data_IF_237863101514
#
_entry.id   IF_237863101514
#
_cell.length_a   1.000
_cell.length_b   1.000
_cell.length_c   1.000
_cell.angle_alpha   90.00
_cell.angle_beta   90.00
_cell.angle_gamma   90.00
#
_symmetry.space_group_name_H-M   'P 1'
#
loop_
_entity.id
_entity.type
_entity.pdbx_description
1 polymer ?
#
# COMPACT_ATOMS: atom_id res chain seq x y z
N UNK A 1 -52.98 34.21 56.10
CA UNK A 1 -52.55 32.89 55.46
C UNK A 1 -53.90 33.06 54.34
N UNK A 2 -53.90 33.77 53.60
CA UNK A 2 -53.30 33.57 52.01
C UNK A 2 -53.70 31.90 51.72
N UNK A 3 -54.20 31.28 50.70
CA UNK A 3 -54.18 31.98 49.29
C UNK A 3 -55.41 32.11 48.88
N UNK A 4 -55.77 33.41 48.07
CA UNK A 4 -56.69 33.31 46.84
C UNK A 4 -56.56 32.44 45.45
N UNK A 5 -57.28 32.22 44.70
CA UNK A 5 -56.66 31.60 43.44
C UNK A 5 -57.14 32.80 42.59
N UNK A 6 -56.46 32.97 41.25
CA UNK A 6 -56.93 33.73 40.23
C UNK A 6 -55.90 32.76 38.66
N UNK A 7 -56.86 33.47 37.60
CA UNK A 7 -56.34 32.36 36.58
C UNK A 7 -55.79 33.82 35.50
N UNK A 8 -55.23 33.52 34.94
CA UNK A 8 -54.46 34.75 33.68
C UNK A 8 -53.74 33.81 32.82
N UNK A 9 -54.24 34.55 31.38
CA UNK A 9 -53.74 34.08 30.05
C UNK A 9 -52.58 34.66 29.95
N UNK A 10 -51.57 34.08 28.62
CA UNK A 10 -50.90 34.88 27.47
C UNK A 10 -49.92 33.80 26.43
N UNK A 11 -50.10 32.78 25.63
CA UNK A 11 -49.94 33.68 23.92
C UNK A 11 -48.23 33.91 23.95
N UNK A 12 -47.72 33.02 23.12
CA UNK A 12 -46.45 33.38 22.07
C UNK A 12 -46.77 33.38 20.90
N UNK A 13 -45.70 33.77 19.72
CA UNK A 13 -46.15 34.18 18.60
C UNK A 13 -45.85 33.06 17.43
N UNK A 14 -46.09 32.62 16.47
CA UNK A 14 -46.18 31.99 15.71
C UNK A 14 -45.44 32.63 14.63
N UNK A 15 -44.41 31.63 14.07
CA UNK A 15 -43.32 31.96 13.06
C UNK A 15 -44.05 31.42 11.64
N UNK A 16 -43.95 32.07 10.58
CA UNK A 16 -44.71 31.45 9.49
C UNK A 16 -43.42 31.34 8.10
N UNK A 17 -43.93 30.13 7.56
CA UNK A 17 -43.10 29.43 6.83
C UNK A 17 -43.66 29.26 5.52
N UNK A 18 -42.76 30.04 4.57
CA UNK A 18 -43.35 30.11 3.16
C UNK A 18 -42.89 28.82 2.08
N UNK A 19 -43.52 27.74 1.66
CA UNK A 19 -43.42 26.89 1.06
C UNK A 19 -43.41 27.19 -0.51
N UNK A 20 -42.62 26.75 -1.17
CA UNK A 20 -42.12 26.27 -2.60
C UNK A 20 -41.47 25.06 -3.36
N UNK A 21 -42.72 24.11 -3.80
CA UNK A 21 -43.60 22.70 -4.18
C UNK A 21 -42.36 22.72 -5.39
N UNK A 22 -41.34 20.93 -5.50
CA UNK A 22 -41.33 20.96 -6.31
C UNK A 22 -41.24 19.51 -6.45
N UNK A 23 -42.29 18.51 -7.36
CA UNK A 23 -42.37 17.56 -7.80
C UNK A 23 -41.30 16.34 -7.92
N UNK A 24 -41.58 15.08 -6.96
CA UNK A 24 -41.31 13.97 -7.46
C UNK A 24 -42.21 12.86 -7.83
N UNK A 25 -41.32 12.59 -9.07
CA UNK A 25 -42.07 11.31 -9.90
C UNK A 25 -41.55 10.10 -9.12
N UNK A 26 -42.14 9.06 -8.30
CA UNK A 26 -41.61 7.71 -8.21
C UNK A 26 -41.45 6.84 -9.25
N UNK A 27 -40.99 5.97 -9.40
CA UNK A 27 -40.92 4.52 -9.80
C UNK A 27 -39.45 4.06 -10.10
N UNK A 28 -39.47 2.74 -9.42
CA UNK A 28 -39.54 1.31 -8.84
C UNK A 28 -38.54 0.79 -8.54
N UNK A 29 -38.65 0.13 -7.36
CA UNK A 29 -37.59 -1.05 -6.89
C UNK A 29 -37.28 -2.38 -8.07
N UNK A 30 -36.56 -3.04 -8.76
CA UNK A 30 -36.24 -4.20 -8.78
C UNK A 30 -34.68 -4.78 -8.95
N UNK A 31 -34.70 -5.48 -7.85
CA UNK A 31 -33.09 -6.10 -7.75
C UNK A 31 -32.36 -7.23 -9.18
N UNK A 32 -31.38 -7.06 -8.87
CA UNK A 32 -30.24 -8.18 -9.58
C UNK A 32 -28.36 -7.69 -9.83
N UNK A 33 -28.04 -8.59 -9.15
CA UNK A 33 -26.68 -8.90 -8.44
C UNK A 33 -25.46 -8.20 -9.56
N UNK A 34 -24.11 -7.45 -9.46
CA UNK A 34 -23.38 -7.04 -10.33
C UNK A 34 -22.81 -8.02 -11.12
N UNK A 35 -22.74 -8.15 -12.42
CA UNK A 35 -21.72 -8.55 -13.33
C UNK A 35 -20.61 -7.18 -13.95
N UNK A 36 -19.74 -7.45 -14.46
CA UNK A 36 -18.92 -6.29 -15.04
C UNK A 36 -19.46 -6.76 -16.22
N UNK A 37 -19.53 -4.97 -17.16
CA UNK A 37 -18.71 -5.07 -18.40
C UNK A 37 -18.90 -3.64 -19.05
N UNK A 38 -17.79 -2.61 -19.10
CA UNK A 38 -17.42 -1.65 -20.60
C UNK A 38 -18.73 -0.65 -20.85
N UNK A 39 -18.61 0.35 -21.48
CA UNK A 39 -18.43 1.31 -22.28
C UNK A 39 -17.70 2.74 -22.07
N UNK A 40 -16.31 3.16 -22.60
CA UNK A 40 -15.72 3.83 -23.40
C UNK A 40 -16.52 5.45 -24.02
N UNK A 41 -15.22 6.11 -23.75
CA UNK A 41 -15.57 7.54 -23.96
C UNK A 41 -14.38 9.04 -24.00
N UNK A 42 -13.49 8.68 -24.92
CA UNK A 42 -12.47 9.51 -25.41
C UNK A 42 -12.20 10.81 -24.89
N UNK A 43 -10.87 10.83 -25.11
CA UNK A 43 -9.91 12.19 -25.01
C UNK A 43 -9.02 12.48 -24.30
N UNK A 44 -7.74 12.01 -25.22
CA UNK A 44 -6.65 12.25 -25.82
C UNK A 44 -5.30 12.33 -24.73
N UNK A 45 -4.14 11.61 -25.40
CA UNK A 45 -3.22 11.85 -24.96
C UNK A 45 -2.31 11.03 -23.93
N UNK A 46 -2.10 9.68 -23.88
CA UNK A 46 -0.40 9.24 -24.03
C UNK A 46 0.16 9.02 -22.84
N UNK A 47 0.09 8.13 -21.70
CA UNK A 47 1.66 8.01 -21.62
C UNK A 47 0.97 6.13 -21.16
N UNK A 48 1.77 5.13 -21.58
CA UNK A 48 1.68 3.55 -21.64
C UNK A 48 2.28 3.50 -20.29
N UNK A 49 1.54 2.87 -19.21
CA UNK A 49 2.05 1.84 -18.35
C UNK A 49 3.12 0.54 -18.50
N UNK A 50 4.33 0.57 -18.42
CA UNK A 50 4.71 -0.54 -18.74
C UNK A 50 5.13 -1.51 -17.45
N UNK A 51 3.84 -2.29 -16.58
CA UNK A 51 4.55 -2.87 -15.63
C UNK A 51 5.27 -4.48 -15.97
N UNK A 52 6.63 -4.55 -15.64
CA UNK A 52 7.36 -5.69 -15.77
C UNK A 52 7.57 -6.06 -14.59
N UNK A 53 6.75 -7.72 -14.71
CA UNK A 53 7.13 -8.83 -13.73
C UNK A 53 8.15 -9.62 -14.22
N UNK A 54 8.88 -9.28 -13.84
CA UNK A 54 10.05 -10.52 -14.12
C UNK A 54 10.51 -11.39 -12.67
N UNK A 55 9.81 -12.58 -12.76
CA UNK A 55 9.70 -14.02 -12.18
C UNK A 55 10.82 -14.33 -12.42
N UNK A 56 11.95 -14.55 -11.71
CA UNK A 56 13.77 -15.17 -12.01
C UNK A 56 13.52 -16.70 -10.68
N UNK A 57 13.08 -17.69 -12.14
CA UNK A 57 13.39 -18.78 -11.14
C UNK A 57 14.32 -19.73 -11.61
N UNK A 58 15.40 -20.17 -10.44
CA UNK A 58 16.88 -20.80 -11.12
C UNK A 58 16.36 -22.19 -10.67
N UNK A 59 16.21 -22.63 -11.40
CA UNK A 59 15.89 -24.35 -11.61
C UNK A 59 17.49 -24.95 -11.98
N UNK A 60 18.33 -25.44 -10.97
CA UNK A 60 19.62 -26.58 -11.49
C UNK A 60 18.77 -27.69 -11.75
N UNK A 61 19.05 -27.69 -12.83
CA UNK A 61 18.39 -29.17 -13.39
C UNK A 61 20.10 -29.61 -14.29
N UNK A 62 20.78 -30.37 -13.71
CA UNK A 62 21.44 -31.03 -14.29
C UNK A 62 21.47 -32.32 -15.30
N UNK A 63 21.92 -31.85 -16.67
CA UNK A 63 22.25 -33.79 -17.11
C UNK A 63 21.00 -34.27 -18.26
N UNK A 64 21.11 -33.83 -19.16
CA UNK A 64 20.12 -34.43 -20.54
C UNK A 64 20.37 -34.05 -22.05
N UNK A 65 22.08 -34.28 -22.20
CA UNK A 65 22.26 -34.18 -23.40
C UNK A 65 22.58 -35.21 -24.19
N UNK A 66 21.65 -35.34 -25.51
CA UNK A 66 21.78 -36.07 -26.87
C UNK A 66 23.00 -35.60 -27.53
N UNK A 67 23.80 -36.91 -28.07
CA UNK A 67 24.77 -36.69 -28.64
C UNK A 67 24.80 -37.98 -29.68
N UNK A 68 24.92 -37.59 -31.17
CA UNK A 68 25.03 -38.45 -32.06
C UNK A 68 26.25 -38.30 -32.31
N UNK A 69 26.35 -39.76 -33.37
CA UNK A 69 25.61 -40.46 -34.42
C UNK A 69 26.85 -39.87 -35.07
N UNK A 70 27.56 -40.57 -35.29
CA UNK A 70 28.42 -40.25 -36.76
C UNK A 70 30.23 -41.12 -37.09
N UNK A 71 30.08 -41.63 -37.67
CA UNK A 71 31.39 -42.60 -38.35
C UNK A 71 31.67 -43.92 -38.03
N UNK A 72 31.71 -44.77 -39.17
CA UNK A 72 31.94 -44.60 -40.37
C UNK A 72 33.15 -45.49 -40.37
N UNK A 73 33.71 -46.69 -40.65
CA UNK A 73 34.39 -47.20 -41.80
C UNK A 73 35.48 -47.91 -41.57
N UNK A 74 35.49 -48.77 -42.19
CA UNK A 74 36.94 -50.21 -42.75
C UNK A 74 36.73 -51.23 -41.21
N UNK A 75 37.16 -52.68 -41.34
CA UNK A 75 37.65 -53.56 -42.67
C UNK A 75 39.00 -54.13 -42.73
N UNK A 76 38.57 -55.37 -42.68
CA UNK A 76 39.88 -55.93 -43.15
C UNK A 76 40.72 -56.80 -41.86
N UNK A 77 40.89 -58.03 -41.53
CA UNK A 77 40.29 -58.96 -43.03
C UNK A 77 42.32 -59.84 -42.54
N UNK A 78 42.01 -61.35 -42.39
CA UNK A 78 42.79 -62.47 -42.98
C UNK A 78 44.28 -62.64 -42.46
N UNK A 79 44.15 -64.10 -42.23
CA UNK A 79 44.93 -65.00 -42.11
C UNK A 79 46.26 -64.83 -41.06
N UNK A 80 47.28 -65.71 -40.76
CA UNK A 80 47.03 -67.14 -41.32
C UNK A 80 48.21 -67.97 -40.53
N UNK A 81 48.10 -69.57 -40.20
CA UNK A 81 49.37 -69.40 -39.86
C UNK A 81 49.33 -70.54 -38.39
N UNK A 82 48.67 -71.75 -38.31
CA UNK A 82 48.84 -72.99 -38.00
C UNK A 82 49.78 -73.73 -38.12
N UNK A 83 50.58 -74.47 -37.31
CA UNK A 83 51.58 -75.96 -37.49
C UNK A 83 51.76 -76.68 -36.46
N UNK A 84 50.82 -78.05 -37.15
CA UNK A 84 50.63 -79.29 -36.23
C UNK A 84 51.15 -80.10 -37.09
N UNK A 85 51.55 -81.46 -36.48
CA UNK A 85 51.45 -82.74 -36.69
C UNK A 85 52.93 -83.27 -36.61
N UNK A 86 53.91 -83.56 -35.55
CA UNK A 86 53.97 -84.89 -35.53
C UNK A 86 54.65 -85.84 -36.72
N UNK A 87 55.72 -86.24 -36.49
CA UNK A 87 56.01 -87.85 -37.10
C UNK A 87 57.69 -87.46 -36.66
N UNK A 88 58.17 -89.46 -36.25
CA UNK A 88 59.52 -89.93 -36.58
C UNK A 88 60.16 -89.36 -34.94
N UNK A 89 60.43 -90.15 -34.30
CA UNK A 89 61.38 -90.88 -34.00
C UNK A 89 63.12 -90.56 -34.59
N UNK A 90 64.05 -90.54 -34.09
CA UNK A 90 65.42 -90.26 -33.45
C UNK A 90 66.01 -89.86 -32.62
N UNK A 91 66.14 -90.95 -31.40
CA UNK A 91 67.21 -90.41 -29.97
C UNK A 91 68.21 -89.63 -29.86
N UNK A 92 68.38 -88.58 -30.51
CA UNK A 92 70.09 -87.40 -30.90
C UNK A 92 69.01 -85.58 -30.76
N UNK A 93 67.75 -85.64 -30.48
CA UNK A 93 67.24 -84.70 -30.55
C UNK A 93 67.24 -83.43 -29.49
N UNK A 94 68.07 -84.03 -28.05
CA UNK A 94 67.88 -82.96 -26.82
C UNK A 94 68.67 -82.26 -27.12
N UNK A 95 70.28 -82.21 -27.89
CA UNK A 95 71.02 -81.43 -28.12
C UNK A 95 70.89 -79.74 -28.93
N UNK A 96 70.07 -80.48 -29.71
CA UNK A 96 69.81 -79.10 -30.86
C UNK A 96 68.98 -78.53 -30.14
N UNK A 97 67.98 -78.57 -29.80
CA UNK A 97 66.41 -78.04 -29.08
C UNK A 97 67.08 -77.09 -28.12
N UNK A 98 67.90 -77.17 -26.89
CA UNK A 98 68.26 -76.53 -26.36
C UNK A 98 69.22 -74.91 -26.97
N UNK A 99 69.65 -74.98 -27.80
CA UNK A 99 70.53 -74.30 -28.92
C UNK A 99 69.78 -73.77 -29.39
N UNK A 100 68.57 -74.12 -30.25
CA UNK A 100 68.09 -73.64 -31.27
C UNK A 100 66.24 -72.96 -29.73
N UNK A 101 66.39 -73.30 -28.85
CA UNK A 101 65.47 -72.31 -27.95
C UNK A 101 66.39 -70.80 -27.30
N UNK A 102 67.58 -71.63 -27.08
CA UNK A 102 68.67 -70.12 -27.04
C UNK A 102 68.44 -69.32 -28.25
N UNK A 103 68.44 -69.20 -29.21
CA UNK A 103 68.37 -68.81 -30.47
C UNK A 103 67.36 -68.01 -30.15
N UNK A 104 66.27 -69.08 -30.43
CA UNK A 104 64.85 -67.95 -30.54
C UNK A 104 64.62 -67.26 -29.48
N UNK A 105 65.23 -67.39 -28.02
CA UNK A 105 65.39 -66.44 -26.57
C UNK A 105 66.22 -65.31 -27.07
N UNK A 106 67.42 -65.38 -27.57
CA UNK A 106 68.47 -64.52 -28.29
C UNK A 106 67.94 -63.53 -29.67
N UNK A 107 67.22 -64.11 -30.38
CA UNK A 107 66.46 -63.33 -31.40
C UNK A 107 65.05 -62.54 -30.78
N UNK A 108 64.72 -62.86 -29.82
CA UNK A 108 63.32 -62.35 -28.94
C UNK A 108 64.11 -61.34 -28.23
N UNK A 109 65.49 -61.66 -27.54
CA UNK A 109 65.97 -60.50 -26.82
C UNK A 109 65.85 -59.17 -27.69
N UNK A 110 66.91 -59.83 -28.65
CA UNK A 110 67.18 -58.42 -30.25
C UNK A 110 65.74 -57.92 -30.32
N UNK A 111 64.83 -58.81 -30.72
CA UNK A 111 63.85 -58.26 -30.83
C UNK A 111 63.10 -57.02 -30.13
N UNK A 112 63.66 -57.45 -28.52
CA UNK A 112 62.72 -56.40 -27.65
C UNK A 112 64.20 -55.27 -27.58
N UNK A 113 65.09 -55.40 -27.57
CA UNK A 113 66.24 -54.73 -27.66
C UNK A 113 65.80 -53.07 -28.71
N UNK A 114 66.05 -53.85 -30.05
CA UNK A 114 65.17 -53.25 -31.07
C UNK A 114 63.70 -52.04 -30.77
N UNK A 115 62.82 -52.94 -29.90
CA UNK A 115 61.82 -52.25 -29.61
C UNK A 115 61.86 -51.08 -28.78
N UNK A 116 63.08 -51.14 -27.83
CA UNK A 116 63.11 -50.01 -26.76
C UNK A 116 64.07 -48.93 -26.72
N UNK A 117 64.50 -49.63 -28.10
CA UNK A 117 65.32 -48.49 -29.04
C UNK A 117 64.23 -47.56 -29.87
N UNK A 118 63.28 -47.83 -30.32
CA UNK A 118 62.40 -47.53 -30.83
C UNK A 118 61.59 -46.45 -29.98
N UNK A 119 61.22 -47.17 -29.00
CA UNK A 119 60.26 -46.52 -28.05
C UNK A 119 60.81 -45.49 -27.31
N UNK A 120 62.39 -45.62 -27.11
CA UNK A 120 63.57 -44.09 -26.17
C UNK A 120 63.44 -43.39 -27.56
N UNK A 121 63.30 -43.74 -28.83
CA UNK A 121 63.72 -43.10 -29.86
C UNK A 121 62.32 -41.96 -30.19
N UNK A 122 61.04 -42.84 -30.11
CA UNK A 122 59.86 -41.72 -30.10
C UNK A 122 59.34 -41.12 -28.99
N UNK A 123 60.09 -41.82 -27.94
CA UNK A 123 59.52 -41.33 -26.80
C UNK A 123 60.69 -39.71 -26.60
N UNK A 124 61.79 -39.74 -26.89
CA UNK A 124 62.81 -38.72 -26.97
C UNK A 124 61.85 -37.28 -28.37
N UNK A 125 60.89 -38.00 -29.27
CA UNK A 125 60.92 -36.94 -30.07
C UNK A 125 59.36 -36.59 -29.54
N UNK A 126 58.65 -37.23 -28.32
CA UNK A 126 57.44 -36.63 -28.06
C UNK A 126 57.66 -35.46 -26.81
N UNK A 127 59.00 -35.56 -26.38
CA UNK A 127 59.64 -35.46 -25.33
C UNK A 127 59.80 -33.40 -26.05
N UNK A 128 60.23 -33.46 -26.89
CA UNK A 128 60.69 -32.56 -27.94
C UNK A 128 59.16 -31.64 -28.42
N UNK A 129 58.77 -32.10 -29.05
CA UNK A 129 57.29 -31.87 -29.34
C UNK A 129 56.52 -31.04 -27.67
N UNK A 130 56.96 -31.59 -26.98
CA UNK A 130 56.12 -30.91 -25.92
C UNK A 130 57.04 -29.77 -25.29
N UNK A 131 58.67 -29.86 -25.50
CA UNK A 131 58.84 -28.70 -24.99
C UNK A 131 58.24 -27.41 -26.45
N UNK A 132 58.60 -27.80 -27.47
CA UNK A 132 58.08 -27.16 -28.65
C UNK A 132 56.57 -26.56 -28.34
N UNK A 133 56.04 -27.04 -28.01
CA UNK A 133 54.69 -26.84 -27.37
C UNK A 133 54.55 -26.01 -26.37
N UNK A 134 54.93 -25.88 -25.40
CA UNK A 134 54.74 -25.04 -24.25
C UNK A 134 55.41 -24.10 -24.48
N UNK A 135 57.06 -24.31 -25.12
CA UNK A 135 57.51 -22.78 -26.15
C UNK A 135 56.86 -21.87 -26.55
N UNK A 136 56.26 -22.78 -27.79
CA UNK A 136 55.29 -21.69 -28.20
C UNK A 136 53.90 -21.45 -28.23
N UNK A 137 53.61 -21.95 -26.91
CA UNK A 137 52.06 -21.76 -25.95
C UNK A 137 52.74 -20.74 -24.73
N UNK A 138 54.19 -20.09 -24.54
CA UNK A 138 54.98 -19.65 -23.56
C UNK A 138 53.57 -19.00 -22.88
N UNK A 139 53.86 -18.22 -21.77
CA UNK A 139 52.15 -18.26 -20.71
C UNK A 139 51.58 -17.13 -21.60
N UNK A 140 50.47 -17.65 -21.57
CA UNK A 140 49.20 -16.96 -22.17
C UNK A 140 49.32 -15.22 -21.65
N UNK A 141 50.49 -14.73 -22.57
CA UNK A 141 50.57 -12.98 -22.07
C UNK A 141 49.01 -12.64 -21.69
N UNK A 142 48.95 -12.47 -20.47
CA UNK A 142 47.50 -11.96 -20.31
C UNK A 142 46.96 -10.55 -21.20
N UNK A 143 46.08 -11.23 -21.80
CA UNK A 143 45.71 -10.26 -22.62
C UNK A 143 45.39 -9.62 -22.06
N UNK A 144 46.13 -7.82 -22.75
CA UNK A 144 45.74 -6.60 -22.22
C UNK A 144 44.55 -6.04 -22.37
N UNK A 145 43.60 -6.11 -21.28
CA UNK A 145 42.57 -5.46 -21.22
C UNK A 145 42.10 -3.92 -21.31
N UNK A 146 43.65 -3.47 -21.15
CA UNK A 146 43.38 -1.93 -20.35
C UNK A 146 42.44 -1.14 -21.36
N UNK A 147 42.64 -1.60 -23.08
CA UNK A 147 41.81 -0.41 -23.60
C UNK A 147 40.33 -0.33 -23.22
N UNK A 148 39.28 -1.37 -22.56
CA UNK A 148 38.37 -1.80 -21.79
C UNK A 148 37.44 -1.25 -20.71
N UNK A 149 38.96 -0.89 -20.14
CA UNK A 149 38.83 -0.13 -18.73
C UNK A 149 38.20 1.52 -18.87
N UNK A 150 38.71 2.31 -19.89
CA UNK A 150 38.33 3.73 -20.79
C UNK A 150 36.74 3.51 -20.62
N UNK A 151 36.83 2.85 -21.68
CA UNK A 151 35.13 2.45 -22.06
C UNK A 151 34.44 1.88 -20.59
N UNK A 152 34.76 1.40 -19.40
CA UNK A 152 33.79 0.81 -18.92
C UNK A 152 33.67 1.74 -18.02
N UNK A 153 34.37 2.89 -17.68
CA UNK A 153 34.79 3.85 -16.74
C UNK A 153 33.31 5.13 -17.32
N UNK A 154 34.02 5.03 -18.64
CA UNK A 154 32.55 6.31 -19.67
C UNK A 154 31.39 5.69 -19.28
N UNK A 155 31.01 4.03 -19.60
CA UNK A 155 29.65 3.44 -19.58
C UNK A 155 29.62 4.15 -17.69
N UNK A 156 30.09 3.51 -16.74
CA UNK A 156 30.04 3.78 -15.62
C UNK A 156 29.63 5.43 -15.22
N UNK A 157 30.27 6.06 -15.75
CA UNK A 157 29.86 7.51 -15.23
C UNK A 157 28.85 8.26 -16.03
N UNK A 158 28.06 7.46 -17.35
CA UNK A 158 26.83 7.94 -18.25
C UNK A 158 26.23 7.41 -17.06
N UNK A 159 25.92 6.34 -16.68
CA UNK A 159 24.98 5.64 -15.59
C UNK A 159 24.83 6.52 -14.31
N UNK A 160 25.79 6.80 -13.85
CA UNK A 160 26.02 7.39 -12.79
C UNK A 160 25.23 8.82 -12.55
N UNK A 161 25.43 9.87 -13.78
CA UNK A 161 25.05 11.26 -14.53
C UNK A 161 23.60 10.73 -15.00
N UNK A 162 23.36 10.03 -15.48
CA UNK A 162 21.62 9.57 -15.65
C UNK A 162 21.14 9.16 -14.35
N UNK A 163 21.69 8.20 -13.58
CA UNK A 163 21.08 8.14 -12.36
C UNK A 163 20.60 9.72 -11.19
N UNK A 164 21.59 10.58 -11.35
CA UNK A 164 21.19 11.28 -11.24
C UNK A 164 20.41 12.67 -11.41
N UNK A 165 19.87 12.74 -12.71
CA UNK A 165 19.68 13.32 -13.91
C UNK A 165 18.27 12.59 -13.44
N UNK A 166 17.73 11.61 -13.71
CA UNK A 166 16.46 10.75 -13.10
C UNK A 166 15.96 11.41 -11.52
N UNK A 167 17.25 11.28 -10.73
CA UNK A 167 16.33 11.87 -9.16
C UNK A 167 16.34 13.05 -9.04
N UNK A 168 16.86 13.94 -9.98
CA UNK A 168 16.48 15.60 -9.73
C UNK A 168 15.00 15.48 -10.52
N UNK A 169 14.93 14.91 -11.82
CA UNK A 169 13.47 15.08 -12.40
C UNK A 169 12.80 14.36 -11.43
N UNK A 170 12.60 13.67 -10.43
CA UNK A 170 11.27 13.15 -9.46
C UNK A 170 11.46 13.83 -8.41
N UNK A 171 12.41 14.45 -8.49
CA UNK A 171 12.90 15.84 -7.50
C UNK A 171 11.79 16.82 -7.87
N UNK A 172 11.94 17.12 -8.81
CA UNK A 172 11.16 18.37 -9.88
C UNK A 172 9.47 17.90 -9.94
N UNK A 173 9.03 16.69 -10.30
CA UNK A 173 8.03 16.32 -10.51
C UNK A 173 7.47 16.45 -9.02
N UNK A 174 7.90 15.62 -7.66
CA UNK A 174 7.20 16.03 -6.56
C UNK A 174 6.94 17.16 -6.06
N UNK A 175 8.26 18.42 -6.56
CA UNK A 175 7.64 19.51 -6.01
C UNK A 175 6.77 20.57 -6.72
N UNK A 176 6.76 20.10 -8.28
CA UNK A 176 5.58 20.36 -8.76
C UNK A 176 4.35 19.91 -8.93
N UNK A 177 4.24 18.41 -7.76
CA UNK A 177 2.82 17.59 -7.61
C UNK A 177 2.37 18.65 -6.09
N UNK A 178 3.06 18.90 -4.84
CA UNK A 178 2.94 19.44 -3.79
C UNK A 178 2.83 20.90 -3.83
N UNK A 179 3.27 21.89 -5.29
CA UNK A 179 2.64 22.93 -5.08
C UNK A 179 1.19 23.12 -5.85
N UNK A 180 0.81 22.11 -6.94
CA UNK A 180 -0.29 21.58 -7.19
C UNK A 180 -1.15 21.45 -6.12
N UNK A 181 -0.78 20.66 -5.00
CA UNK A 181 -1.63 20.30 -4.28
C UNK A 181 -1.88 21.50 -3.13
N UNK A 182 -0.75 22.41 -2.94
CA UNK A 182 -0.86 23.59 -2.18
C UNK A 182 -1.89 25.01 -2.80
N UNK A 183 -1.97 24.38 -4.20
CA UNK A 183 -3.17 25.79 -4.83
C UNK A 183 -4.24 25.22 -5.09
N UNK A 184 -4.49 23.80 -5.16
CA UNK A 184 -5.80 22.96 -4.61
C UNK A 184 -6.43 23.41 -3.46
N UNK A 185 -5.61 23.10 -2.28
CA UNK A 185 -6.27 23.55 -0.92
C UNK A 185 -6.73 24.77 -0.84
N UNK A 186 -5.43 25.45 -1.29
CA UNK A 186 -6.06 27.12 -1.52
C UNK A 186 -6.61 27.20 -2.30
N UNK A 187 -7.45 27.17 -2.95
CA UNK A 187 -8.48 27.34 -4.15
C UNK A 187 -9.54 26.89 -3.52
N UNK A 188 -9.77 25.10 -2.73
CA UNK A 188 -11.01 25.17 -2.33
C UNK A 188 -11.35 25.57 -1.10
N UNK A 189 -10.62 26.26 -0.10
CA UNK A 189 -10.41 27.46 1.11
C UNK A 189 -10.95 28.30 0.45
N UNK A 190 -10.81 29.23 -0.71
CA UNK A 190 -11.46 30.40 -1.46
C UNK A 190 -12.55 30.00 -1.80
N UNK A 191 -12.32 29.25 -2.72
CA UNK A 191 -14.60 28.53 -2.70
C UNK A 191 -15.19 28.74 -1.93
N UNK A 192 -14.94 27.91 -0.47
CA UNK A 192 -15.71 27.93 0.64
C UNK A 192 -16.21 28.91 1.30
N UNK A 193 -14.79 29.75 1.11
CA UNK A 193 -14.84 31.61 1.84
C UNK A 193 -15.99 32.33 0.66
N UNK A 194 -15.79 32.10 -0.56
CA UNK A 194 -16.99 32.72 -1.51
C UNK A 194 -18.43 32.19 -1.54
N UNK A 195 -18.37 31.07 -1.20
CA UNK A 195 -19.90 30.13 -0.91
C UNK A 195 -20.32 31.05 0.27
N UNK A 196 -19.84 30.94 1.73
CA UNK A 196 -20.07 31.43 2.85
C UNK A 196 -20.72 32.98 2.47
N UNK A 197 -19.47 33.69 1.46
CA UNK A 197 -19.62 35.06 1.35
C UNK A 197 -20.98 35.73 0.54
N UNK A 198 -20.82 34.57 -0.58
CA UNK A 198 -22.55 34.35 -1.43
C UNK A 198 -23.86 33.98 -0.78
N UNK A 199 -23.96 33.28 0.74
CA UNK A 199 -25.06 32.83 1.29
C UNK A 199 -25.38 34.01 2.12
N UNK A 200 -24.36 34.74 2.90
CA UNK A 200 -24.40 35.83 3.49
C UNK A 200 -24.96 37.08 2.83
N UNK A 201 -24.60 37.17 1.46
CA UNK A 201 -25.05 38.72 0.35
C UNK A 201 -26.73 37.70 0.27
N UNK A 202 -26.76 36.68 -0.20
CA UNK A 202 -28.11 36.56 -0.26
C UNK A 202 -29.48 36.62 1.12
N UNK A 203 -28.50 36.22 2.03
CA UNK A 203 -29.37 36.50 3.19
C UNK A 203 -29.41 37.84 3.58
N UNK A 204 -28.52 38.83 3.34
CA UNK A 204 -28.36 40.36 3.54
C UNK A 204 -29.69 40.90 2.24
N UNK A 205 -29.58 40.43 1.20
CA UNK A 205 -30.50 41.03 0.61
C UNK A 205 -32.10 40.30 0.95
N UNK A 206 -32.40 39.40 1.27
CA UNK A 206 -33.69 38.83 1.72
C UNK A 206 -33.93 39.97 3.33
N UNK A 207 -33.16 40.30 3.92
CA UNK A 207 -33.48 40.76 4.94
C UNK A 207 -33.70 42.15 4.52
N UNK A 208 -33.48 42.92 3.50
CA UNK A 208 -33.49 44.19 2.69
C UNK A 208 -34.93 44.18 2.22
N UNK A 209 -35.05 43.02 1.89
CA UNK A 209 -36.62 42.92 0.84
C UNK A 209 -37.72 42.72 2.38
N UNK A 210 -37.73 42.00 3.14
CA UNK A 210 -38.61 41.79 4.59
C UNK A 210 -38.61 43.01 4.80
N UNK A 211 -37.29 43.87 5.38
CA UNK A 211 -37.44 45.34 5.76
C UNK A 211 -38.21 46.36 5.19
N UNK A 212 -38.01 46.41 3.66
CA UNK A 212 -38.65 47.33 2.70
C UNK A 212 -40.13 46.91 2.71
N UNK A 213 -40.48 45.61 2.92
CA UNK A 213 -41.86 45.35 2.85
C UNK A 213 -42.34 45.73 4.43
N UNK A 214 -41.64 45.59 5.40
CA UNK A 214 -42.43 46.25 6.74
C UNK A 214 -42.29 47.35 7.09
N UNK A 215 -41.63 48.21 6.10
CA UNK A 215 -41.58 49.76 5.72
C UNK A 215 -42.81 49.91 5.23
N UNK A 216 -42.99 49.56 4.18
CA UNK A 216 -44.30 49.93 3.09
C UNK A 216 -46.00 49.06 4.07
N UNK A 217 -46.24 48.61 5.05
CA UNK A 217 -46.92 47.70 5.42
C UNK A 217 -47.43 49.07 6.40
N UNK A 218 -45.88 49.61 7.25
CA UNK A 218 -45.67 50.81 8.34
C UNK A 218 -46.43 52.26 7.75
N UNK A 219 -46.12 52.23 6.69
CA UNK A 219 -46.07 53.49 5.74
C UNK A 219 -47.95 53.67 5.87
N UNK A 220 -48.39 52.49 5.06
CA UNK A 220 -49.44 52.31 4.92
C UNK A 220 -50.62 52.43 6.28
N UNK A 221 -50.26 52.08 7.11
CA UNK A 221 -50.89 51.59 8.76
C UNK A 221 -50.80 53.19 9.02
N UNK A 222 -49.76 53.97 8.92
CA UNK A 222 -50.00 55.57 8.89
C UNK A 222 -50.95 55.78 8.10
N UNK A 223 -50.39 55.92 7.03
CA UNK A 223 -51.95 56.53 6.02
C UNK A 223 -53.18 56.38 6.12
N UNK A 224 -53.87 54.98 6.79
CA UNK A 224 -54.81 55.17 7.16
C UNK A 224 -55.33 55.24 8.52
N UNK A 225 -54.08 55.30 9.47
CA UNK A 225 -54.65 56.11 11.19
C UNK A 225 -54.46 57.62 10.62
N UNK A 226 -53.70 58.71 9.47
CA UNK A 226 -53.88 59.68 8.98
C UNK A 226 -55.68 60.18 8.69
N UNK A 227 -56.03 58.88 7.66
CA UNK A 227 -57.14 59.02 6.85
C UNK A 227 -58.38 59.11 8.11
N UNK A 228 -58.45 58.17 8.80
CA UNK A 228 -59.03 58.17 10.25
C UNK A 228 -59.69 59.46 11.18
N UNK A 229 -58.01 60.06 11.03
CA UNK A 229 -58.25 61.47 11.91
C UNK A 229 -58.82 62.49 11.26
N UNK A 230 -58.44 62.72 9.60
CA UNK A 230 -58.90 63.28 9.06
C UNK A 230 -61.01 63.35 8.90
N UNK A 231 -61.02 62.24 8.64
CA UNK A 231 -62.39 61.71 8.41
C UNK A 231 -63.05 62.15 10.38
N UNK A 232 -62.75 62.03 11.06
CA UNK A 232 -63.28 62.08 12.49
C UNK A 232 -62.71 64.07 12.88
N UNK A 233 -61.89 64.61 12.15
CA UNK A 233 -62.13 65.83 12.43
C UNK A 233 -63.43 66.10 11.52
N UNK A 234 -63.43 65.46 9.93
CA UNK A 234 -64.59 66.80 9.22
C UNK A 234 -65.50 66.04 10.25
N UNK A 235 -65.67 64.50 10.84
CA UNK A 235 -67.47 64.44 11.11
C UNK A 235 -67.49 65.39 12.45
N UNK A 236 -65.88 65.69 13.23
CA UNK A 236 -66.86 66.44 14.38
C UNK A 236 -67.18 68.12 13.96
N UNK A 237 -66.96 68.44 12.93
CA UNK A 237 -66.87 69.92 12.46
C UNK A 237 -68.30 69.39 11.72
N UNK A 238 -68.68 69.09 11.24
CA UNK A 238 -69.83 68.55 10.77
C UNK A 238 -70.89 68.38 11.62
N UNK A 239 -70.40 68.08 13.02
CA UNK A 239 -71.39 67.88 13.94
C UNK A 239 -71.56 69.10 14.85
N UNK A 240 -70.46 69.63 14.85
CA UNK A 240 -69.87 71.09 15.32
C UNK A 240 -70.99 72.29 14.49
N UNK A 241 -70.70 72.28 13.34
CA UNK A 241 -71.78 72.92 11.99
C UNK A 241 -73.36 72.55 12.46
N UNK A 242 -73.82 71.39 12.64
CA UNK A 242 -75.15 70.72 12.72
C UNK A 242 -75.55 71.20 14.16
N UNK A 243 -74.87 71.24 15.06
CA UNK A 243 -75.26 72.31 16.70
C UNK A 243 -75.14 73.37 17.00
N UNK A 244 -74.46 73.95 16.26
CA UNK A 244 -74.78 75.45 15.93
C UNK A 244 -75.77 75.88 14.95
N UNK A 245 -76.40 75.47 14.08
CA UNK A 245 -77.56 75.38 13.46
C UNK A 245 -78.41 75.49 14.35
N UNK A 246 -78.41 74.06 15.05
CA UNK A 246 -79.62 73.97 16.26
C UNK A 246 -79.70 74.73 17.29
N UNK A 247 -78.58 75.45 17.92
CA UNK A 247 -78.17 76.38 18.51
C UNK A 247 -78.44 78.12 18.01
N UNK A 248 -78.60 78.23 16.25
CA UNK A 248 -79.69 79.22 16.18
C UNK A 248 -80.54 79.11 15.61
N UNK A 249 -81.64 78.28 15.96
CA UNK A 249 -82.68 78.17 16.10
C UNK A 249 -83.67 78.12 17.32
N UNK A 250 -84.21 79.61 17.97
CA UNK A 250 -84.85 79.54 18.12
C UNK A 250 -86.41 79.00 17.89
N UNK A 251 -86.49 78.07 17.31
CA UNK A 251 -88.13 77.82 16.34
C UNK A 251 -89.04 77.40 17.34
N UNK A 252 -89.70 78.44 17.85
CA UNK A 252 -91.13 77.88 18.28
C UNK A 252 -91.47 76.88 17.20
N UNK A 253 -91.85 75.71 17.59
CA UNK A 253 -92.90 74.65 17.03
C UNK A 253 -93.96 74.77 17.32
N UNK A 254 -94.66 75.61 16.95
CA UNK A 254 -96.31 75.73 17.38
C UNK A 254 -96.71 74.45 16.67
N UNK A 255 -97.16 73.39 17.32
CA UNK A 255 -97.89 72.21 17.24
C UNK A 255 -99.36 72.41 15.75
N UNK A 256 -98.53 72.22 14.80
CA UNK A 256 -99.91 71.84 14.16
C UNK A 256 -100.14 70.51 13.64
N UNK A 257 -100.64 70.06 14.69
CA UNK A 257 -101.09 68.18 14.49
C UNK A 257 -101.48 68.16 13.01
N UNK A 258 -100.70 67.54 12.53
CA UNK A 258 -100.85 66.62 11.23
C UNK A 258 -101.67 65.40 11.74
N UNK A 259 -102.17 65.63 10.17
CA UNK A 259 -103.57 64.00 10.23
C UNK A 259 -103.10 62.75 10.95
N UNK A 260 -103.95 62.24 11.88
CA UNK A 260 -103.68 60.93 13.05
C UNK A 260 -102.79 60.06 11.87
N UNK A 261 -101.54 59.76 12.68
CA UNK A 261 -100.70 59.11 12.04
C UNK A 261 -100.79 57.67 12.53
N UNK A 262 -101.57 56.97 11.64
CA UNK A 262 -101.89 55.41 11.72
C UNK A 262 -100.93 54.57 12.93
N UNK A 263 -101.02 54.15 13.86
CA UNK A 263 -100.80 53.83 15.09
C UNK A 263 -100.09 52.48 14.79
N UNK A 264 -100.96 52.03 13.88
CA UNK A 264 -100.58 50.50 13.22
C UNK A 264 -99.74 50.89 12.36
N UNK A 265 -99.13 51.65 11.47
CA UNK A 265 -97.66 51.98 10.34
C UNK A 265 -97.26 52.13 11.41
N UNK A 266 -96.55 52.66 12.55
CA UNK A 266 -95.93 53.23 13.36
C UNK A 266 -95.64 51.98 14.69
N UNK A 267 -96.16 50.87 14.63
CA UNK A 267 -95.99 49.88 15.63
C UNK A 267 -95.68 48.89 14.32
N UNK A 268 -95.94 48.94 13.20
CA UNK A 268 -95.37 47.88 12.04
C UNK A 268 -93.80 48.21 12.00
N UNK A 269 -94.03 49.95 11.43
CA UNK A 269 -92.66 50.24 11.09
C UNK A 269 -91.50 49.83 12.45
N UNK A 270 -91.57 50.38 13.55
CA UNK A 270 -90.64 49.86 14.94
C UNK A 270 -90.96 48.14 14.55
N UNK A 271 -91.60 47.34 14.47
CA UNK A 271 -91.36 46.12 14.53
C UNK A 271 -90.76 45.51 13.18
N UNK A 272 -90.60 46.41 11.86
CA UNK A 272 -89.75 46.32 10.82
C UNK A 272 -88.53 46.94 11.38
N UNK A 273 -88.06 47.38 11.96
CA UNK A 273 -86.88 48.10 12.21
C UNK A 273 -86.11 46.65 13.31
N UNK A 274 -86.94 46.64 14.78
CA UNK A 274 -86.59 45.59 15.30
C UNK A 274 -86.49 44.37 14.86
N UNK A 275 -87.18 43.70 13.52
CA UNK A 275 -86.95 42.47 13.17
C UNK A 275 -85.86 42.59 11.77
N UNK A 276 -85.04 43.75 11.67
CA UNK A 276 -84.07 43.99 10.80
C UNK A 276 -82.87 44.19 11.41
N UNK A 277 -82.64 44.55 13.00
CA UNK A 277 -81.98 44.91 13.92
C UNK A 277 -81.71 43.31 14.13
N UNK A 278 -82.83 42.46 14.31
CA UNK A 278 -82.42 40.98 15.18
C UNK A 278 -81.39 40.05 13.76
N UNK A 279 -82.41 40.59 12.83
CA UNK A 279 -81.84 40.16 11.84
C UNK A 279 -80.40 39.93 11.50
N UNK A 280 -80.25 41.35 11.41
CA UNK A 280 -78.16 41.78 11.43
C UNK A 280 -77.61 40.99 12.44
N UNK A 281 -77.87 41.36 13.07
CA UNK A 281 -77.37 40.67 14.71
C UNK A 281 -77.20 39.35 14.61
N UNK A 282 -78.38 38.52 14.28
CA UNK A 282 -78.15 36.61 13.43
C UNK A 282 -77.23 36.92 12.44
N UNK A 283 -77.36 37.72 11.29
CA UNK A 283 -75.83 37.13 10.35
C UNK A 283 -74.41 37.96 10.78
N UNK A 284 -74.52 38.90 11.79
CA UNK A 284 -73.02 39.50 12.09
C UNK A 284 -72.52 38.36 13.19
N UNK A 285 -73.38 37.56 14.12
CA UNK A 285 -72.87 36.18 14.97
C UNK A 285 -72.64 35.26 14.16
N UNK A 286 -73.59 34.83 13.09
CA UNK A 286 -72.87 33.92 11.85
C UNK A 286 -71.49 34.20 11.19
N UNK A 287 -71.54 35.15 10.68
CA UNK A 287 -70.48 35.64 9.91
C UNK A 287 -68.98 35.89 10.85
N UNK A 288 -69.22 36.11 12.26
CA UNK A 288 -68.29 36.09 13.44
C UNK A 288 -67.65 34.30 13.68
N UNK A 289 -69.02 33.90 14.04
CA UNK A 289 -68.43 32.28 14.36
C UNK A 289 -67.95 31.85 12.99
N UNK A 290 -68.53 31.97 11.71
CA UNK A 290 -67.64 30.96 10.51
C UNK A 290 -66.27 32.04 10.48
N UNK A 291 -66.29 33.11 10.26
CA UNK A 291 -64.69 33.74 10.37
C UNK A 291 -63.65 33.24 11.58
N UNK A 292 -64.35 33.10 12.77
CA UNK A 292 -63.54 32.50 14.22
C UNK A 292 -63.39 30.69 13.79
N UNK A 293 -64.23 30.15 13.33
CA UNK A 293 -63.93 28.92 12.95
C UNK A 293 -63.04 28.33 11.89
N UNK A 294 -63.49 29.34 10.81
CA UNK A 294 -62.32 28.86 9.25
C UNK A 294 -60.55 29.48 9.93
N UNK A 295 -60.94 30.56 10.82
CA UNK A 295 -59.21 30.84 11.63
C UNK A 295 -58.97 29.62 12.17
N UNK A 296 -59.51 29.07 13.22
CA UNK A 296 -59.23 27.83 13.79
C UNK A 296 -59.00 26.28 12.74
N UNK A 297 -59.88 26.17 11.98
CA UNK A 297 -59.60 25.61 11.10
C UNK A 297 -57.89 25.76 10.52
N UNK A 298 -58.12 26.85 9.84
CA UNK A 298 -56.47 27.35 9.42
C UNK A 298 -55.20 26.92 10.21
N UNK A 299 -55.35 27.50 11.58
CA UNK A 299 -54.59 26.97 12.64
C UNK A 299 -54.09 25.87 12.95
N UNK A 300 -55.02 24.88 13.16
CA UNK A 300 -55.23 23.83 13.24
C UNK A 300 -54.46 22.44 12.22
N UNK A 301 -54.65 23.27 10.98
CA UNK A 301 -54.49 22.76 9.35
C UNK A 301 -52.65 22.96 9.54
N UNK A 302 -52.37 23.90 9.73
CA UNK A 302 -51.14 24.38 9.87
C UNK A 302 -50.09 23.87 11.13
N UNK A 303 -50.96 23.28 11.61
CA UNK A 303 -50.34 22.94 13.43
C UNK A 303 -50.23 21.65 12.82
N UNK A 304 -50.87 20.56 12.35
CA UNK A 304 -50.47 19.75 11.66
C UNK A 304 -50.10 19.07 10.63
N UNK A 305 -49.49 20.26 9.58
CA UNK A 305 -48.57 19.99 9.15
C UNK A 305 -47.20 20.65 9.48
N UNK A 306 -46.93 21.08 10.52
CA UNK A 306 -45.47 21.68 11.08
C UNK A 306 -45.40 20.25 12.15
N UNK A 307 -46.08 19.38 12.43
CA UNK A 307 -46.30 18.65 13.03
C UNK A 307 -45.77 17.33 12.36
N UNK A 308 -46.17 17.20 11.32
CA UNK A 308 -45.95 15.98 10.39
C UNK A 308 -44.42 16.48 9.57
N UNK A 309 -44.10 17.44 8.79
CA UNK A 309 -42.74 17.79 8.76
C UNK A 309 -41.68 17.70 9.89
N UNK A 310 -41.65 18.21 11.34
CA UNK A 310 -41.32 17.85 11.81
C UNK A 310 -40.72 16.42 12.49
N UNK A 311 -41.83 15.55 12.30
CA UNK A 311 -41.65 14.45 12.53
C UNK A 311 -40.55 13.56 11.40
N UNK A 312 -41.12 13.78 10.17
CA UNK A 312 -40.42 13.37 8.86
C UNK A 312 -38.77 13.70 8.98
N UNK A 313 -38.82 14.70 9.60
CA UNK A 313 -37.23 15.67 10.26
C UNK A 313 -36.24 14.73 10.71
N UNK A 314 -37.23 14.18 11.97
CA UNK A 314 -36.79 13.53 13.27
C UNK A 314 -36.26 12.03 12.54
N UNK A 315 -37.42 11.62 11.97
CA UNK A 315 -37.26 10.06 11.24
C UNK A 315 -35.89 10.05 10.40
N UNK A 316 -35.89 11.20 9.78
CA UNK A 316 -34.53 11.56 8.22
C UNK A 316 -33.78 11.20 9.66
N UNK A 317 -33.57 12.70 10.59
CA UNK A 317 -32.01 12.28 11.28
C UNK A 317 -32.09 11.27 11.80
N UNK A 318 -32.46 10.52 12.49
CA UNK A 318 -32.57 9.25 13.43
C UNK A 318 -31.58 7.96 12.22
N UNK A 319 -32.39 7.97 10.75
CA UNK A 319 -31.74 7.20 9.48
C UNK A 319 -30.34 8.13 9.43
N UNK A 320 -30.45 8.95 9.24
CA UNK A 320 -29.19 9.42 8.98
C UNK A 320 -27.82 8.92 10.02
N UNK A 321 -28.66 9.30 11.65
CA UNK A 321 -27.55 8.53 12.48
C UNK A 321 -27.33 7.42 13.00
N UNK A 322 -28.34 6.53 12.57
CA UNK A 322 -27.64 5.14 12.15
C UNK A 322 -27.00 4.53 11.38
N UNK A 323 -27.03 5.35 10.10
CA UNK A 323 -26.13 5.14 8.98
C UNK A 323 -24.66 5.38 9.58
N UNK A 324 -24.37 6.87 10.21
CA UNK A 324 -23.18 7.36 10.69
C UNK A 324 -22.35 6.27 11.66
N UNK A 325 -23.74 5.64 12.82
CA UNK A 325 -22.88 4.89 13.57
C UNK A 325 -22.88 3.39 12.96
N UNK A 326 -23.40 2.73 11.91
CA UNK A 326 -22.69 1.87 11.00
C UNK A 326 -21.53 1.96 10.69
N UNK A 327 -21.40 3.38 9.92
CA UNK A 327 -20.01 4.05 8.99
C UNK A 327 -19.34 3.60 10.22
N UNK A 328 -19.48 3.90 11.48
CA UNK A 328 -18.61 4.15 12.52
C UNK A 328 -17.90 2.87 13.24
N UNK A 329 -18.89 1.97 13.29
CA UNK A 329 -18.34 0.15 14.11
C UNK A 329 -17.78 -0.07 12.51
N UNK A 330 -18.31 -0.01 10.94
CA UNK A 330 -17.75 -0.42 9.95
C UNK A 330 -16.36 -0.23 10.20
N UNK A 331 -15.90 1.34 9.98
CA UNK A 331 -14.47 2.18 10.36
C UNK A 331 -13.54 1.38 11.35
N UNK A 332 -13.83 1.06 12.43
CA UNK A 332 -13.71 0.37 13.71
C UNK A 332 -13.25 -0.92 13.57
N UNK A 333 -14.18 -1.41 12.76
CA UNK A 333 -13.73 -2.93 12.39
C UNK A 333 -12.50 -3.00 11.42
N UNK A 334 -12.96 -2.25 10.43
CA UNK A 334 -11.59 -2.31 9.46
C UNK A 334 -10.07 -1.47 9.87
N UNK A 335 -10.28 -0.49 11.10
CA UNK A 335 -8.62 -0.23 12.00
C UNK A 335 -8.43 -1.72 12.57
N UNK A 336 -8.98 -1.92 13.25
CA UNK A 336 -8.77 -3.15 13.94
C UNK A 336 -8.27 -4.36 13.21
N UNK A 337 -8.95 -4.58 12.16
CA UNK A 337 -8.52 -5.27 10.93
C UNK A 337 -6.48 -5.62 10.49
N UNK A 338 -6.48 -3.88 10.07
CA UNK A 338 -5.34 -3.34 9.96
C UNK A 338 -4.33 -3.51 11.13
N UNK A 339 -4.35 -3.07 12.19
CA UNK A 339 -3.65 -3.46 13.15
C UNK A 339 -3.18 -4.28 13.63
N UNK A 340 -4.28 -5.45 13.31
CA UNK A 340 -3.76 -7.15 14.03
C UNK A 340 -3.29 -7.52 12.09
N UNK A 341 -3.23 -6.65 11.08
CA UNK A 341 -2.17 -7.34 10.05
C UNK A 341 -1.13 -6.81 10.46
N UNK A 342 -0.76 -5.72 10.38
CA UNK A 342 0.40 -4.71 10.86
C UNK A 342 1.42 -5.80 12.28
N UNK A 343 0.55 -6.14 12.84
CA UNK A 343 1.40 -6.79 14.41
C UNK A 343 1.60 -8.33 13.40
N UNK A 344 0.95 -8.90 12.76
CA UNK A 344 1.38 -10.00 12.04
C UNK A 344 2.41 -9.91 11.78
N UNK A 345 2.40 -8.84 10.66
CA UNK A 345 3.67 -8.90 9.66
C UNK A 345 4.82 -8.54 10.19
N UNK A 346 4.42 -7.65 11.06
CA UNK A 346 5.76 -6.99 12.72
C UNK A 346 6.20 -8.53 13.07
N UNK A 347 5.45 -9.22 13.47
CA UNK A 347 6.21 -11.02 14.44
C UNK A 347 6.52 -11.80 13.64
N UNK A 348 6.11 -11.71 12.20
CA UNK A 348 6.64 -12.50 10.97
C UNK A 348 8.04 -11.68 10.65
N UNK A 349 7.75 -10.99 10.90
CA UNK A 349 9.70 -10.24 10.29
C UNK A 349 10.54 -9.82 11.57
N UNK A 350 10.02 -10.14 12.92
CA UNK A 350 10.58 -10.24 13.93
C UNK A 350 11.56 -11.89 14.15
N UNK A 351 10.50 -12.89 14.07
CA UNK A 351 10.66 -14.32 13.74
C UNK A 351 11.99 -14.32 13.02
N UNK A 352 11.73 -13.86 11.40
CA UNK A 352 12.60 -13.92 10.03
C UNK A 352 13.65 -13.86 10.74
N UNK A 353 14.15 -12.20 11.38
CA UNK A 353 15.69 -11.88 12.04
C UNK A 353 16.32 -12.43 13.18
N UNK A 354 15.15 -13.06 14.07
CA UNK A 354 15.75 -14.18 15.32
C UNK A 354 16.52 -15.17 14.55
N UNK A 355 16.08 -15.43 13.46
CA UNK A 355 16.06 -16.56 12.35
C UNK A 355 17.83 -16.69 12.05
N UNK A 356 18.04 -15.33 10.90
CA UNK A 356 18.91 -14.93 10.73
C UNK A 356 20.01 -14.46 11.66
N UNK A 357 19.46 -13.84 12.97
CA UNK A 357 20.64 -13.85 13.99
C UNK A 357 21.47 -15.48 14.73
N UNK A 358 20.17 -16.18 14.39
CA UNK A 358 20.94 -17.67 14.84
C UNK A 358 21.68 -17.96 13.94
N UNK A 359 21.27 -18.23 12.36
CA UNK A 359 22.26 -18.86 11.62
C UNK A 359 23.75 -17.99 11.47
N UNK A 360 23.69 -16.78 12.09
CA UNK A 360 24.75 -15.77 12.07
C UNK A 360 25.62 -16.24 13.04
N UNK A 361 24.68 -16.58 14.12
CA UNK A 361 25.36 -17.03 15.53
C UNK A 361 26.23 -18.18 15.39
N UNK A 362 25.10 -19.22 14.77
CA UNK A 362 26.03 -20.81 14.50
C UNK A 362 27.24 -20.25 13.59
N UNK A 363 26.75 -20.00 12.63
CA UNK A 363 28.70 -19.67 11.37
C UNK A 363 29.33 -18.70 12.24
N UNK A 364 28.87 -17.96 13.27
CA UNK A 364 29.98 -17.54 13.92
C UNK A 364 31.20 -18.88 14.94
N UNK A 365 30.56 -19.25 15.53
CA UNK A 365 30.44 -20.64 16.06
C UNK A 365 31.97 -21.63 15.26
N UNK A 366 30.97 -21.91 14.46
CA UNK A 366 31.64 -22.93 13.46
C UNK A 366 33.21 -22.33 12.85
N UNK A 367 32.70 -20.97 12.61
CA UNK A 367 34.35 -19.82 12.32
C UNK A 367 35.34 -20.11 13.36
N UNK A 368 34.38 -19.76 14.33
CA UNK A 368 35.37 -20.12 15.79
C UNK A 368 35.91 -21.48 16.24
N UNK A 369 35.02 -22.45 15.80
CA UNK A 369 35.84 -23.72 16.14
C UNK A 369 36.57 -24.15 14.92
N UNK A 370 37.09 -24.01 13.81
CA UNK A 370 38.20 -23.87 12.38
C UNK A 370 39.05 -23.04 13.47
N UNK A 371 38.97 -21.97 13.65
CA UNK A 371 40.41 -21.07 13.87
C UNK A 371 40.73 -22.05 14.89
N UNK A 372 40.19 -22.21 15.79
CA UNK A 372 40.94 -23.07 17.41
C UNK A 372 41.64 -24.24 16.58
N UNK A 373 40.96 -25.23 15.61
CA UNK A 373 41.36 -26.25 15.12
C UNK A 373 42.81 -26.11 14.66
N UNK A 374 42.75 -25.03 13.45
CA UNK A 374 44.11 -24.15 12.92
C UNK A 374 44.82 -23.77 13.50
N UNK A 375 44.68 -23.46 14.71
CA UNK A 375 46.10 -22.99 15.72
C UNK A 375 46.46 -24.15 16.86
N UNK A 376 45.50 -25.08 16.66
CA UNK A 376 45.65 -26.47 17.71
C UNK A 376 46.90 -27.18 16.69
N UNK A 377 46.73 -27.52 15.56
CA UNK A 377 46.95 -28.03 14.35
C UNK A 377 48.22 -27.55 13.78
N UNK A 378 48.33 -25.99 13.86
CA UNK A 378 49.43 -25.37 13.83
C UNK A 378 50.86 -25.37 14.88
N UNK A 379 50.36 -25.76 16.59
CA UNK A 379 50.97 -26.06 17.12
C UNK A 379 51.90 -27.38 16.83
N UNK A 380 50.63 -28.26 16.76
CA UNK A 380 51.08 -29.66 16.54
C UNK A 380 51.98 -30.07 15.72
N UNK A 381 51.88 -28.88 14.54
CA UNK A 381 52.52 -29.23 13.67
C UNK A 381 54.20 -28.43 13.98
N UNK A 382 54.02 -27.21 14.75
CA UNK A 382 55.24 -26.63 15.00
C UNK A 382 56.41 -27.95 16.12
N UNK A 383 55.69 -28.52 16.83
CA UNK A 383 55.84 -29.44 18.12
C UNK A 383 56.73 -30.85 17.17
N UNK A 384 55.99 -31.36 16.26
CA UNK A 384 56.44 -32.34 15.08
C UNK A 384 57.70 -31.67 14.47
N UNK A 385 57.89 -30.49 13.99
CA UNK A 385 59.07 -30.03 13.73
C UNK A 385 59.93 -29.94 14.79
N UNK A 386 60.25 -29.50 15.91
CA UNK A 386 61.07 -29.92 16.63
C UNK A 386 61.27 -31.39 16.88
N UNK A 387 60.91 -32.13 17.25
CA UNK A 387 61.35 -33.29 17.54
C UNK A 387 61.69 -34.01 15.94
N UNK A 388 61.32 -33.93 14.78
CA UNK A 388 62.06 -33.72 13.63
C UNK A 388 63.41 -33.51 13.64
N UNK A 389 63.66 -32.02 13.84
CA UNK A 389 65.46 -31.42 13.59
C UNK A 389 65.54 -32.08 14.97
N UNK A 390 65.30 -32.31 16.07
CA UNK A 390 66.03 -33.33 17.22
C UNK A 390 66.57 -34.78 16.57
N UNK A 391 65.27 -35.44 16.30
CA UNK A 391 65.52 -37.04 15.39
C UNK A 391 66.93 -37.04 14.52
N UNK A 392 67.15 -35.58 13.45
CA UNK A 392 67.95 -35.26 12.44
C UNK A 392 69.80 -35.32 13.38
N UNK A 393 69.70 -34.17 13.79
CA UNK A 393 70.20 -33.87 14.73
C UNK A 393 71.07 -35.85 15.53
N UNK A 394 70.41 -36.22 15.50
CA UNK A 394 70.68 -37.38 16.59
C UNK A 394 71.17 -38.52 15.25
N UNK A 395 70.74 -38.28 14.37
CA UNK A 395 71.18 -39.65 13.11
C UNK A 395 72.69 -38.69 12.81
N UNK A 396 72.65 -37.81 13.06
CA UNK A 396 73.98 -36.74 11.83
C UNK A 396 75.16 -37.54 13.63
N UNK A 397 74.99 -37.04 14.43
CA UNK A 397 75.66 -37.79 15.65
C UNK A 397 75.89 -39.44 15.45
N UNK A 398 74.83 -40.05 14.82
CA UNK A 398 75.40 -41.76 14.80
C UNK A 398 75.65 -41.68 13.49
N UNK A 399 75.64 -41.43 12.12
CA UNK A 399 76.45 -40.81 11.13
C UNK A 399 77.81 -40.77 11.53
N UNK A 400 77.88 -39.72 12.30
CA UNK A 400 80.05 -39.44 12.39
C UNK A 400 80.37 -40.78 13.18
N UNK A 401 79.46 -41.45 14.54
CA UNK A 401 79.83 -41.72 15.00
C UNK A 401 80.68 -43.31 14.62
N UNK A 402 79.60 -43.43 13.03
CA UNK A 402 79.55 -44.27 12.68
C UNK A 402 80.61 -44.45 11.59
N UNK A 403 80.90 -43.66 10.90
CA UNK A 403 81.87 -42.88 10.10
C UNK A 403 83.61 -43.17 10.89
N UNK A 404 83.27 -42.62 12.28
CA UNK A 404 84.89 -42.55 13.43
C UNK A 404 84.53 -44.32 13.51
N UNK A 405 84.26 -45.10 13.67
CA UNK A 405 84.11 -46.68 13.42
C UNK A 405 84.72 -47.38 12.41
N UNK A 406 84.25 -46.62 11.13
CA UNK A 406 84.68 -46.83 9.81
C UNK A 406 86.14 -46.75 9.54
N UNK A 407 86.30 -45.53 9.86
CA UNK A 407 87.76 -44.92 9.72
C UNK A 407 88.77 -45.77 10.79
N UNK A 408 88.10 -46.13 11.82
CA UNK A 408 89.15 -47.31 12.92
C UNK A 408 89.35 -48.22 11.67
N UNK A 409 90.25 -48.71 11.10
CA UNK A 409 91.03 -49.64 10.78
C UNK A 409 90.55 -51.29 12.07
N UNK A 410 90.24 -52.44 11.43
CA UNK A 410 90.50 -53.73 11.82
C UNK A 410 91.81 -53.89 12.67
N UNK A 411 91.85 -53.45 13.83
CA UNK A 411 93.34 -53.64 14.60
C UNK A 411 93.47 -52.59 15.73
N UNK A 412 93.53 -53.05 16.72
CA UNK A 412 93.61 -52.63 18.41
C UNK A 412 92.28 -52.34 18.69
N UNK A 413 91.37 -52.66 19.39
CA UNK A 413 92.16 -53.24 20.39
C UNK A 413 91.60 -53.21 21.73
N UNK A 414 90.46 -53.44 22.55
CA UNK A 414 90.37 -52.78 24.30
C UNK A 414 88.70 -52.73 24.23
N UNK A 415 88.24 -53.78 24.68
CA UNK A 415 86.61 -53.20 25.62
C UNK A 415 87.26 -52.78 26.48
N UNK A 416 86.11 -51.74 26.98
CA UNK A 416 85.86 -51.41 28.63
C UNK A 416 84.71 -50.86 28.95
N UNK A 417 83.93 -52.15 28.68
CA UNK A 417 82.27 -52.16 29.36
C UNK A 417 82.19 -51.53 30.94
N UNK A 418 81.91 -50.35 30.81
CA UNK A 418 81.74 -49.77 32.18
C UNK A 418 80.22 -49.72 32.13
N UNK A 419 79.94 -51.16 32.90
CA UNK A 419 78.25 -50.88 33.48
C UNK A 419 77.84 -50.00 34.55
N UNK A 420 77.06 -49.04 34.06
CA UNK A 420 76.65 -48.47 35.49
C UNK A 420 74.98 -48.81 35.35
N UNK A 421 75.36 -49.18 36.43
CA UNK A 421 73.79 -49.69 37.12
C UNK A 421 72.63 -48.76 37.79
N UNK A 422 71.93 -48.17 37.35
CA UNK A 422 71.55 -47.09 38.60
C UNK A 422 69.97 -47.49 38.62
N UNK A 423 69.67 -48.13 39.63
CA UNK A 423 68.46 -48.23 40.12
C UNK A 423 67.58 -47.21 40.95
N UNK A 424 66.36 -46.65 40.19
CA UNK A 424 65.75 -45.76 40.49
C UNK A 424 63.79 -46.25 41.23
N UNK A 425 63.96 -46.21 42.01
CA UNK A 425 62.81 -46.70 42.79
C UNK A 425 61.20 -45.96 42.66
N UNK A 426 60.44 -46.75 41.97
CA UNK A 426 59.44 -46.38 41.96
C UNK A 426 58.48 -45.96 43.60
N UNK A 427 58.44 -44.68 43.78
CA UNK A 427 57.27 -44.48 45.09
C UNK A 427 55.53 -44.47 43.95
N UNK A 428 54.68 -44.68 44.50
CA UNK A 428 53.49 -44.86 44.25
C UNK A 428 52.65 -43.57 44.71
#
# INVERSE_FOLDING_TARGET
MSYMSQTTYSSGPVGFTGSSTVSQRRMGSLSSAPKAYSMHGFGSRGSSRISSTVSRTVSSGYGGGLGAGFGGGMGGGMSGGGFSLSAAVDGDTVHLNEKATMQNLNDRLASYLEKVRSLEAANAKLELQIREYYEKKGPAAQKDYSHYWATINDLKDKIKNATIGNANILLQIDNSKLAADDFRTKYEHELMMRQSVEADIANLRRLLDQTTLTKADLEMQIEGLQDELAYLKKNHQEELAALRSQLTGTVNVEVDAAPQQDLKKVLDEIRAQYETITEKHRRDQEAWFNDKSAALTKEVAISTETIQTTKTEITDLRRTLQGLEIELQSQLSMKAALENTLAETEARFSAMLAGYQNQINMLEAELAQVRASIEQQGRDYTLLLDIKSRLEQEIATYRSLLEKEESRTPGQGGSTVTTTTTTVRSVN
#
